data_IF_884346113516
#
_entry.id   IF_884346113516
#
_cell.length_a   1.000
_cell.length_b   1.000
_cell.length_c   1.000
_cell.angle_alpha   90.00
_cell.angle_beta   90.00
_cell.angle_gamma   90.00
#
_symmetry.space_group_name_H-M   'P 1'
#
loop_
_entity.id
_entity.type
_entity.pdbx_description
1 polymer ?
#
# COMPACT_ATOMS: atom_id res chain seq x y z
N UNK A 1 17.10 -6.25 2.00
CA UNK A 1 17.33 -6.29 3.66
C UNK A 1 16.39 -4.61 3.21
N UNK A 2 15.60 -4.42 4.66
CA UNK A 2 15.04 -3.30 4.91
C UNK A 2 15.26 -2.38 5.27
N UNK A 3 15.15 -0.97 4.68
CA UNK A 3 16.00 0.19 4.29
C UNK A 3 16.88 0.29 3.06
N UNK A 4 17.29 -0.66 2.51
CA UNK A 4 18.53 -0.58 2.06
C UNK A 4 17.96 -0.38 0.56
N UNK A 5 18.39 0.94 0.16
CA UNK A 5 17.69 1.44 -1.26
C UNK A 5 18.64 2.10 -2.10
N UNK A 6 18.00 2.52 -3.45
CA UNK A 6 18.81 3.61 -4.21
C UNK A 6 18.51 4.58 -3.95
N UNK A 7 19.66 5.81 -3.51
CA UNK A 7 19.33 7.04 -3.60
C UNK A 7 19.19 7.86 -4.90
N UNK A 8 18.94 8.77 -5.21
CA UNK A 8 19.22 9.68 -6.50
C UNK A 8 20.28 10.75 -6.16
N UNK A 9 20.45 11.23 -4.54
CA UNK A 9 21.52 12.36 -4.91
C UNK A 9 22.57 11.53 -3.93
N UNK A 10 23.94 10.95 -4.58
CA UNK A 10 24.36 10.61 -3.85
C UNK A 10 25.70 11.27 -2.65
N UNK A 11 25.64 13.05 -2.63
CA UNK A 11 26.15 13.64 -1.70
C UNK A 11 24.86 13.62 0.13
N UNK A 12 24.09 12.96 -0.32
CA UNK A 12 22.87 12.49 1.06
C UNK A 12 22.73 11.30 0.86
N UNK A 13 23.38 10.41 0.24
CA UNK A 13 23.05 9.05 0.05
C UNK A 13 24.08 8.14 1.38
N UNK A 14 23.66 7.69 2.44
CA UNK A 14 24.73 7.28 3.30
C UNK A 14 24.97 5.88 2.82
N UNK A 15 24.05 4.86 1.58
CA UNK A 15 24.60 3.58 1.49
C UNK A 15 25.71 4.10 0.74
N UNK A 16 25.46 5.29 -0.11
CA UNK A 16 26.75 5.17 -1.20
C UNK A 16 27.97 5.83 -0.82
N UNK A 17 28.02 6.57 0.00
CA UNK A 17 29.06 6.99 1.05
C UNK A 17 29.72 6.22 1.46
N UNK A 18 29.04 5.29 2.23
CA UNK A 18 29.33 4.12 2.92
C UNK A 18 30.38 3.25 2.45
N UNK A 19 31.89 2.80 3.03
CA UNK A 19 32.60 1.78 2.34
C UNK A 19 31.58 0.32 2.49
N UNK A 20 31.04 0.01 1.80
CA UNK A 20 30.25 -1.06 1.25
C UNK A 20 30.61 -2.77 0.14
N UNK A 21 32.22 -2.92 0.28
CA UNK A 21 32.61 -3.80 -0.68
C UNK A 21 31.80 -4.93 -0.97
N UNK A 22 31.65 -5.97 0.24
CA UNK A 22 30.94 -7.03 0.16
C UNK A 22 29.60 -6.61 -0.49
N UNK A 23 28.44 -5.89 0.00
CA UNK A 23 27.22 -5.90 -0.26
C UNK A 23 27.54 -5.14 -2.03
N UNK A 24 28.33 -4.87 -2.42
CA UNK A 24 28.65 -3.89 -3.95
C UNK A 24 28.88 -5.54 -4.57
N UNK A 25 29.47 -6.35 -3.87
CA UNK A 25 30.09 -7.63 -4.53
C UNK A 25 29.20 -8.21 -5.11
N UNK A 26 27.55 -8.75 -4.23
CA UNK A 26 26.99 -9.02 -4.23
C UNK A 26 26.26 -8.81 -5.44
N UNK A 27 25.44 -7.91 -5.74
CA UNK A 27 25.22 -7.04 -6.94
C UNK A 27 25.86 -7.57 -8.50
N UNK A 28 27.27 -8.16 -8.35
CA UNK A 28 27.97 -8.17 -9.31
C UNK A 28 27.92 -9.72 -9.27
N UNK A 29 27.52 -10.49 -8.65
CA UNK A 29 27.82 -11.98 -8.48
C UNK A 29 26.85 -12.70 -8.25
N UNK A 30 25.83 -12.26 -7.98
CA UNK A 30 24.08 -12.91 -7.76
C UNK A 30 23.01 -11.97 -8.67
N UNK A 31 21.75 -12.86 -9.15
CA UNK A 31 20.81 -12.06 -9.80
C UNK A 31 20.26 -11.24 -8.73
N UNK A 32 19.62 -10.27 -9.14
CA UNK A 32 19.10 -9.11 -7.81
C UNK A 32 17.65 -8.45 -8.66
N UNK A 33 16.91 -8.28 -7.68
CA UNK A 33 15.99 -7.13 -8.29
C UNK A 33 15.50 -5.87 -7.26
N UNK A 34 14.83 -5.30 -7.77
CA UNK A 34 14.30 -3.78 -6.65
C UNK A 34 12.97 -4.41 -6.73
N UNK A 35 12.32 -3.95 -5.36
CA UNK A 35 11.37 -4.19 -4.65
C UNK A 35 10.49 -2.20 -4.92
N UNK A 36 9.46 -2.29 -5.66
CA UNK A 36 8.81 -1.13 -4.95
C UNK A 36 8.01 -0.85 -3.87
N UNK A 37 8.01 0.13 -2.96
CA UNK A 37 8.22 0.26 -1.41
C UNK A 37 6.96 1.35 -1.36
N UNK A 38 6.29 1.57 -2.17
CA UNK A 38 5.74 2.85 -1.97
C UNK A 38 4.18 2.49 -2.75
N UNK A 39 3.16 3.51 -3.02
CA UNK A 39 1.64 3.56 -3.41
C UNK A 39 1.18 1.95 -3.75
N UNK A 40 0.72 2.25 -4.83
CA UNK A 40 -0.72 1.22 -5.27
C UNK A 40 0.41 -0.56 -4.62
N UNK A 41 1.53 -0.53 -5.47
CA UNK A 41 2.48 -1.63 -5.15
C UNK A 41 2.53 -2.38 -4.08
N UNK A 42 2.35 -1.49 -2.86
CA UNK A 42 2.53 -1.92 -1.49
C UNK A 42 0.68 -1.68 -0.76
N UNK A 43 0.00 -1.48 -1.80
CA UNK A 43 -1.42 -1.60 -1.14
C UNK A 43 -1.70 -0.32 -0.42
N UNK A 44 -1.16 0.72 -0.69
CA UNK A 44 -1.28 2.06 -0.43
C UNK A 44 -2.11 3.00 -1.73
N UNK A 45 -2.02 4.08 -1.37
CA UNK A 45 -2.76 5.11 -2.48
C UNK A 45 -1.83 5.46 -3.36
N UNK A 46 -1.47 6.40 -4.71
CA UNK A 46 -0.95 7.04 -5.08
C UNK A 46 -0.03 8.15 -4.52
N UNK A 47 1.39 8.30 -4.66
CA UNK A 47 2.15 9.11 -4.05
C UNK A 47 2.61 9.04 -2.46
N UNK A 48 2.03 8.18 -1.90
CA UNK A 48 2.14 7.69 -0.34
C UNK A 48 3.04 6.72 -0.60
N UNK A 49 4.10 7.21 0.65
CA UNK A 49 5.55 6.62 0.93
C UNK A 49 4.69 5.15 1.83
N UNK A 50 5.39 4.37 1.38
CA UNK A 50 5.34 3.07 1.88
C UNK A 50 6.09 3.03 3.67
N UNK A 51 5.76 1.99 4.55
CA UNK A 51 6.68 1.78 5.32
C UNK A 51 6.79 0.45 5.89
N UNK A 52 7.67 -0.18 6.61
CA UNK A 52 8.09 -1.42 7.19
C UNK A 52 7.10 -2.50 7.27
N UNK A 53 5.91 -1.71 8.37
CA UNK A 53 4.66 -2.90 8.52
C UNK A 53 3.86 -3.30 7.16
N UNK A 54 3.81 -2.23 5.92
CA UNK A 54 2.70 -2.61 4.73
C UNK A 54 3.84 -3.50 4.17
N UNK A 55 5.16 -3.27 4.10
CA UNK A 55 6.28 -4.22 3.44
C UNK A 55 6.22 -5.09 3.57
N UNK A 56 6.46 -5.60 5.08
CA UNK A 56 6.98 -7.02 5.39
C UNK A 56 5.03 -7.47 5.47
N UNK A 57 3.79 -6.98 5.40
CA UNK A 57 2.39 -7.80 5.20
C UNK A 57 2.61 -8.28 3.62
N UNK A 58 3.07 -7.25 3.05
CA UNK A 58 3.15 -7.52 1.07
C UNK A 58 4.01 -8.97 1.16
N UNK A 59 5.20 -8.95 2.20
CA UNK A 59 6.08 -9.91 1.62
C UNK A 59 5.53 -11.28 2.40
N UNK A 60 4.63 -11.39 3.61
CA UNK A 60 4.10 -12.32 4.43
C UNK A 60 2.97 -13.12 3.48
N UNK A 61 2.01 -12.25 3.46
CA UNK A 61 0.88 -12.59 2.15
C UNK A 61 1.76 -13.10 0.69
N UNK A 62 2.60 -13.24 -0.02
CA UNK A 62 2.74 -13.41 -1.36
C UNK A 62 2.10 -12.65 -2.17
N UNK A 63 1.26 -11.73 -2.02
CA UNK A 63 0.67 -10.72 -2.99
C UNK A 63 0.37 -9.24 -2.13
N UNK A 64 -0.39 -8.31 -2.88
CA UNK A 64 -0.57 -7.00 -2.61
C UNK A 64 -1.64 -6.77 -1.57
N UNK A 65 -1.00 -6.52 -0.47
CA UNK A 65 -2.96 -6.64 0.36
C UNK A 65 -2.56 -5.26 0.74
N UNK A 66 -4.01 -4.62 0.18
CA UNK A 66 -4.78 -3.18 0.12
C UNK A 66 -5.14 -2.90 1.75
N UNK A 67 -4.20 -1.79 2.13
CA UNK A 67 -4.99 -0.81 2.92
C UNK A 67 -6.32 -0.78 3.08
N UNK A 68 -7.07 -0.24 3.87
CA UNK A 68 -8.50 0.08 4.41
C UNK A 68 -8.60 1.32 3.53
N UNK A 69 -8.19 2.55 3.26
CA UNK A 69 -8.61 3.44 2.14
C UNK A 69 -8.35 2.90 0.84
N UNK A 70 -7.50 2.58 0.57
CA UNK A 70 -7.19 1.60 -0.73
C UNK A 70 -8.10 0.89 -1.14
N UNK A 71 -9.00 -0.31 -0.52
CA UNK A 71 -10.14 -1.23 -0.52
C UNK A 71 -11.12 -0.24 -1.04
N UNK A 72 -11.72 0.93 0.46
CA UNK A 72 -12.53 1.71 0.11
C UNK A 72 -12.97 2.01 -1.34
N UNK A 73 -11.43 2.76 -1.85
CA UNK A 73 -11.04 3.86 -3.20
C UNK A 73 -11.45 2.33 -4.29
N UNK A 74 -10.85 1.29 -4.28
CA UNK A 74 -10.96 0.08 -5.57
C UNK A 74 -12.78 -0.14 -4.99
N UNK A 75 -13.41 -0.43 -4.33
CA UNK A 75 -14.74 -0.54 -4.17
C UNK A 75 -15.59 0.45 -4.93
N UNK A 76 -15.05 1.70 -4.74
CA UNK A 76 -15.75 2.81 -5.20
C UNK A 76 -15.58 2.39 -6.81
N UNK A 77 -14.04 2.86 -7.17
CA UNK A 77 -13.56 3.01 -8.34
C UNK A 77 -14.79 1.49 -9.60
N UNK A 78 -14.30 0.24 -8.65
CA UNK A 78 -15.17 -0.88 -9.53
C UNK A 78 -16.34 -1.26 -9.14
N UNK A 79 -17.35 0.21 -8.76
CA UNK A 79 -19.07 0.23 -8.60
C UNK A 79 -18.94 -1.16 -7.59
N UNK A 80 -18.39 -1.70 -6.68
CA UNK A 80 -19.04 -2.23 -5.61
C UNK A 80 -19.52 -1.87 -4.15
N UNK A 81 -19.15 -0.26 -4.28
CA UNK A 81 -20.01 -0.14 -2.65
C UNK A 81 -21.28 -0.25 -2.88
N UNK A 82 -22.09 0.33 -4.01
CA UNK A 82 -23.43 0.51 -3.87
C UNK A 82 -24.83 -1.01 -3.88
N UNK A 83 -23.25 -2.10 -4.13
CA UNK A 83 -23.65 -3.47 -4.06
C UNK A 83 -23.48 -3.77 -2.23
N UNK A 84 -22.79 -3.20 -1.56
CA UNK A 84 -22.44 -3.54 -0.01
C UNK A 84 -24.04 -3.69 0.73
N UNK A 85 -24.33 -5.21 1.21
CA UNK A 85 -25.24 -5.23 1.53
C UNK A 85 -25.56 -4.50 3.05
N UNK A 86 -24.91 -4.23 3.51
CA UNK A 86 -24.99 -3.47 4.81
C UNK A 86 -25.15 -2.29 4.49
N UNK A 87 -24.86 -1.24 3.67
CA UNK A 87 -25.57 -0.49 3.29
C UNK A 87 -26.64 -0.20 2.87
N UNK A 88 -26.73 -1.18 1.70
CA UNK A 88 -28.34 -1.48 1.27
C UNK A 88 -29.37 -1.88 1.99
N UNK A 89 -29.17 -2.27 3.08
CA UNK A 89 -30.01 -3.06 4.34
C UNK A 89 -30.45 -1.71 5.15
N UNK A 90 -29.16 -1.24 5.44
CA UNK A 90 -29.82 0.30 6.31
C UNK A 90 -30.13 1.36 5.43
N UNK A 91 -30.06 1.34 4.32
CA UNK A 91 -30.88 2.64 3.45
C UNK A 91 -32.45 2.17 3.05
N UNK A 92 -32.47 0.91 3.35
CA UNK A 92 -33.55 0.31 3.42
C UNK A 92 -34.89 0.32 4.27
N UNK A 93 -33.59 -0.01 5.30
CA UNK A 93 -34.91 0.26 6.60
C UNK A 93 -34.64 1.57 6.88
N UNK A 94 -33.98 2.62 6.75
CA UNK A 94 -34.53 3.85 6.85
C UNK A 94 -35.47 4.41 6.26
N UNK A 95 -35.34 4.40 4.60
CA UNK A 95 -36.57 4.26 3.89
C UNK A 95 -37.88 3.75 4.52
N UNK A 96 -37.91 2.42 4.78
CA UNK A 96 -39.59 1.79 5.35
C UNK A 96 -39.99 2.05 5.95
N UNK A 97 -38.83 2.79 7.39
CA UNK A 97 -39.70 2.76 8.64
C UNK A 97 -39.57 4.42 8.75
N UNK A 98 -39.30 5.04 7.46
CA UNK A 98 -39.43 6.57 7.30
C UNK A 98 -38.68 7.38 8.28
N UNK A 99 -37.22 6.75 8.39
CA UNK A 99 -36.37 7.35 9.77
C UNK A 99 -35.11 8.26 8.62
N UNK A 100 -34.39 9.04 9.30
CA UNK A 100 -33.57 10.12 8.40
C UNK A 100 -32.02 8.90 7.97
N UNK A 101 -31.61 8.60 7.46
CA UNK A 101 -30.11 8.45 7.28
C UNK A 101 -29.45 9.67 7.47
N UNK A 102 -28.18 9.58 8.51
CA UNK A 102 -27.31 10.55 9.08
C UNK A 102 -26.01 9.84 8.54
N UNK A 103 -25.17 10.42 7.59
CA UNK A 103 -23.52 9.89 7.21
C UNK A 103 -22.92 10.85 7.73
N UNK A 104 -21.92 10.75 8.69
CA UNK A 104 -20.48 11.09 9.45
C UNK A 104 -19.36 10.47 8.60
N UNK A 105 -18.83 11.74 8.63
CA UNK A 105 -17.41 11.76 7.88
C UNK A 105 -16.36 12.61 8.81
#
# INVERSE_FOLDING_TARGET
MDGWGHGAHPASDAIYQASVPYVKSLYQKYPNSELITCGEAVGLPDGQMGNSEVGHMNIGAGRIVYQELMRINKNIEHHELHKNAALLETMRYAKTQNKNLHLIG
#
